data_IF_164410478405
#
_entry.id   IF_164410478405
#
_cell.length_a   1.000
_cell.length_b   1.000
_cell.length_c   1.000
_cell.angle_alpha   90.00
_cell.angle_beta   90.00
_cell.angle_gamma   90.00
#
_symmetry.space_group_name_H-M   'P 1'
#
loop_
_entity.id
_entity.type
_entity.pdbx_description
1 polymer ?
#
# COMPACT_ATOMS: atom_id res chain seq x y z
N UNK A 1 5.21 -0.97 -7.75
CA UNK A 1 5.58 0.25 -7.28
C UNK A 1 6.38 -0.41 -5.88
N UNK A 2 7.14 0.71 -5.20
CA UNK A 2 7.77 0.74 -4.56
C UNK A 2 7.27 1.17 -2.82
N UNK A 3 7.09 -0.17 -2.12
CA UNK A 3 5.72 0.42 -0.80
C UNK A 3 6.55 0.17 -0.09
N UNK A 4 6.05 1.59 1.03
CA UNK A 4 6.64 1.41 2.59
C UNK A 4 5.73 1.54 3.18
N UNK A 5 5.43 0.61 4.48
CA UNK A 5 4.40 0.72 5.59
C UNK A 5 4.80 1.25 6.43
N UNK A 6 4.54 2.13 7.37
CA UNK A 6 5.49 2.88 8.32
C UNK A 6 4.26 2.91 9.54
N UNK A 7 4.44 2.89 10.79
CA UNK A 7 3.79 3.36 11.66
C UNK A 7 5.05 4.57 12.56
N UNK A 8 4.20 5.17 13.27
CA UNK A 8 5.34 6.62 13.76
C UNK A 8 6.30 6.03 14.81
N UNK A 9 6.35 4.29 15.03
CA UNK A 9 7.76 3.99 15.77
C UNK A 9 8.65 3.60 14.90
N UNK A 10 8.31 2.62 13.87
CA UNK A 10 9.04 2.03 13.10
C UNK A 10 8.37 1.46 11.68
N UNK A 11 9.36 1.59 10.83
CA UNK A 11 8.97 0.48 9.35
C UNK A 11 8.71 -1.03 9.74
N UNK A 12 7.48 -0.96 9.11
CA UNK A 12 6.89 -2.42 9.14
C UNK A 12 6.85 -3.47 7.84
N UNK A 13 6.95 -2.41 7.14
CA UNK A 13 7.48 -3.04 5.60
C UNK A 13 8.21 -1.85 4.69
N UNK A 14 8.73 -2.75 3.77
CA UNK A 14 9.57 -1.67 2.74
C UNK A 14 9.61 -2.64 1.82
N UNK A 15 9.49 -3.06 0.61
CA UNK A 15 9.42 -3.76 -0.63
C UNK A 15 8.70 -3.46 -2.25
N UNK A 16 8.64 -4.31 -3.28
CA UNK A 16 8.37 -3.67 -4.08
C UNK A 16 6.98 -5.08 -4.22
N UNK A 17 5.77 -4.06 -4.69
CA UNK A 17 4.82 -4.54 -4.42
C UNK A 17 3.98 -4.35 -6.11
N UNK A 18 3.40 -5.27 -6.59
CA UNK A 18 2.87 -5.19 -7.89
C UNK A 18 1.04 -4.96 -7.65
N UNK A 19 0.20 -5.45 -6.81
CA UNK A 19 -0.96 -5.13 -6.20
C UNK A 19 -1.10 -4.76 -4.42
N UNK A 20 -1.98 -3.77 -4.42
CA UNK A 20 -1.91 -3.40 -2.98
C UNK A 20 -3.77 -3.52 -2.78
N UNK A 21 -4.37 -4.31 -2.18
CA UNK A 21 -5.46 -3.88 -2.08
C UNK A 21 -6.12 -3.58 0.00
N UNK A 22 -6.33 -2.47 -0.21
CA UNK A 22 -6.74 -1.90 1.56
C UNK A 22 -7.67 -1.34 1.41
N UNK A 23 -8.37 -1.73 2.83
CA UNK A 23 -9.81 -1.16 3.17
C UNK A 23 -9.95 -0.05 3.36
N UNK A 24 -10.78 1.23 2.52
CA UNK A 24 -11.23 2.64 2.81
C UNK A 24 -12.40 2.50 3.92
N UNK A 25 -12.82 4.11 3.82
CA UNK A 25 -14.18 4.19 4.57
C UNK A 25 -15.43 3.56 3.48
N UNK A 26 -15.42 4.28 2.38
CA UNK A 26 -16.53 3.40 1.45
C UNK A 26 -16.44 2.53 0.37
N UNK A 27 -15.19 1.29 1.02
CA UNK A 27 -15.02 0.48 0.37
C UNK A 27 -13.29 -0.52 0.41
N UNK A 28 -13.17 -1.64 -0.42
CA UNK A 28 -12.12 -1.93 -0.67
C UNK A 28 -11.46 -0.76 -1.82
N UNK A 29 -10.43 -0.20 -1.83
CA UNK A 29 -9.76 0.27 -2.72
C UNK A 29 -8.34 -0.50 -2.87
N UNK A 30 -8.09 -0.84 -4.22
CA UNK A 30 -6.93 -1.54 -4.98
C UNK A 30 -6.08 -0.72 -5.92
N UNK A 31 -5.26 -1.31 -5.21
CA UNK A 31 -3.57 -0.15 -6.06
C UNK A 31 -3.00 -1.01 -6.87
N UNK A 32 -2.51 -0.92 -8.25
CA UNK A 32 -1.88 -1.09 -9.48
C UNK A 32 -0.70 -0.99 -9.41
N UNK A 33 0.17 -1.33 -10.39
CA UNK A 33 1.67 -0.83 -10.82
C UNK A 33 0.95 -0.15 -11.91
N UNK A 34 1.38 1.25 -11.87
CA UNK A 34 0.75 2.54 -12.96
C UNK A 34 -0.55 2.95 -12.69
N UNK A 35 -1.35 2.99 -11.45
CA UNK A 35 -1.95 3.66 -11.21
C UNK A 35 -1.92 4.85 -11.24
N UNK A 36 -2.19 5.94 -11.74
CA UNK A 36 -1.90 7.35 -12.36
C UNK A 36 -2.20 8.07 -11.13
#
# INVERSE_FOLDING_TARGET
MQLQVITPDKTLFEGTAKIVQLPGDIGSFELMENHA
#
